data_IF_144618462183
#
_entry.id   IF_144618462183
#
_cell.length_a   1.000
_cell.length_b   1.000
_cell.length_c   1.000
_cell.angle_alpha   90.00
_cell.angle_beta   90.00
_cell.angle_gamma   90.00
#
_symmetry.space_group_name_H-M   'P 1'
#
loop_
_entity.id
_entity.type
_entity.pdbx_description
1 polymer ?
#
# COMPACT_ATOMS: atom_id res chain seq x y z
N UNK A 1 -17.64 -10.82 13.61
CA UNK A 1 -16.38 -10.65 13.62
C UNK A 1 -16.30 -9.32 14.33
N UNK A 2 -15.30 -8.81 14.78
CA UNK A 2 -15.17 -7.32 15.35
C UNK A 2 -14.32 -6.81 13.93
N UNK A 3 -14.49 -6.58 12.66
CA UNK A 3 -13.81 -5.99 11.27
C UNK A 3 -12.92 -4.72 11.86
N UNK A 4 -12.77 -4.27 12.94
CA UNK A 4 -11.79 -2.91 13.20
C UNK A 4 -10.44 -4.47 13.57
N UNK A 5 -10.55 -5.41 13.71
CA UNK A 5 -9.42 -5.81 13.81
C UNK A 5 -8.19 -6.85 12.93
N UNK A 6 -9.23 -6.30 11.49
CA UNK A 6 -8.35 -7.00 10.69
C UNK A 6 -7.45 -5.83 9.91
N UNK A 7 -8.02 -4.05 10.56
CA UNK A 7 -7.02 -3.23 10.14
C UNK A 7 -5.62 -3.18 11.23
N UNK A 8 -5.60 -3.99 12.31
CA UNK A 8 -4.62 -3.87 13.38
C UNK A 8 -3.44 -4.88 12.86
N UNK A 9 -3.64 -5.45 11.91
CA UNK A 9 -2.31 -6.49 11.18
C UNK A 9 -1.51 -5.27 10.51
N UNK A 10 -2.13 -4.48 9.51
CA UNK A 10 -1.28 -3.76 8.96
C UNK A 10 -0.30 -2.69 9.27
N UNK A 11 1.05 -2.69 8.80
CA UNK A 11 1.76 -1.74 9.31
C UNK A 11 1.12 -0.17 9.72
N UNK A 12 1.37 0.60 10.67
CA UNK A 12 0.95 1.58 11.04
C UNK A 12 1.91 2.98 10.68
N UNK A 13 2.92 2.84 10.28
CA UNK A 13 3.73 3.42 10.14
C UNK A 13 4.83 3.53 8.52
N UNK A 14 4.81 4.09 7.93
CA UNK A 14 5.79 4.25 6.51
C UNK A 14 7.02 3.74 6.45
N UNK A 15 6.73 2.92 5.48
CA UNK A 15 8.99 2.26 5.34
C UNK A 15 9.63 3.35 4.45
N UNK A 16 10.93 3.36 5.38
CA UNK A 16 11.89 5.13 4.28
C UNK A 16 12.26 4.16 3.10
N UNK A 17 11.78 4.56 1.68
CA UNK A 17 12.26 4.31 0.25
C UNK A 17 13.70 3.56 0.42
N UNK A 18 14.67 3.98 1.05
CA UNK A 18 15.84 3.40 0.77
C UNK A 18 15.96 1.58 1.04
N UNK A 19 15.76 1.47 3.03
CA UNK A 19 15.15 0.72 3.50
C UNK A 19 14.80 -0.54 2.04
N UNK A 20 13.22 -0.13 2.08
CA UNK A 20 12.49 -0.42 1.01
C UNK A 20 12.85 -1.32 -0.33
N UNK A 21 13.60 -0.57 -1.02
CA UNK A 21 14.57 -0.48 -1.92
C UNK A 21 15.47 -1.82 -1.93
N UNK A 22 16.94 -1.73 -0.20
CA UNK A 22 17.52 -2.58 -0.42
C UNK A 22 16.61 -3.56 -0.33
N UNK A 23 16.19 -4.17 0.67
CA UNK A 23 14.99 -5.13 0.80
C UNK A 23 14.26 -5.66 -1.18
N UNK A 24 13.98 -4.84 -1.51
CA UNK A 24 13.01 -5.26 -3.06
C UNK A 24 14.78 -6.33 -3.87
N UNK A 25 15.65 -5.52 -3.88
CA UNK A 25 17.09 -5.77 -4.47
C UNK A 25 18.10 -6.88 -3.83
N UNK A 26 17.37 -7.59 -2.53
CA UNK A 26 17.64 -8.47 -1.56
C UNK A 26 19.26 -8.04 -1.56
N UNK A 27 19.52 -6.85 -0.78
CA UNK A 27 20.81 -6.48 -0.08
C UNK A 27 20.88 -5.91 0.88
N UNK A 28 19.26 -6.20 1.38
CA UNK A 28 19.35 -5.33 2.82
C UNK A 28 19.96 -5.99 4.04
N UNK A 29 20.77 -7.05 3.56
CA UNK A 29 21.52 -7.66 4.64
C UNK A 29 23.40 -7.52 4.17
N UNK A 30 23.33 -6.90 3.70
CA UNK A 30 24.99 -6.42 3.08
C UNK A 30 25.45 -5.77 4.33
N UNK A 31 26.76 -6.04 4.07
CA UNK A 31 28.07 -5.16 5.35
C UNK A 31 27.94 -3.48 4.74
N UNK A 32 28.01 -2.66 5.13
CA UNK A 32 28.51 -1.00 4.50
C UNK A 32 29.27 -1.28 2.82
N UNK A 33 29.86 -1.64 3.52
CA UNK A 33 30.91 -1.56 2.38
C UNK A 33 30.74 -2.40 0.53
N UNK A 34 29.88 -2.96 0.68
CA UNK A 34 29.04 -3.61 0.13
C UNK A 34 27.72 -3.13 -0.61
N UNK A 35 27.10 -2.53 0.43
CA UNK A 35 25.87 -1.52 0.47
C UNK A 35 26.58 -0.80 -0.66
N UNK A 36 27.48 -0.28 0.00
CA UNK A 36 28.15 1.08 -0.92
C UNK A 36 28.34 0.78 -2.35
N UNK A 37 29.26 -0.02 -2.75
CA UNK A 37 29.47 -1.21 -3.76
C UNK A 37 27.95 -1.15 -4.65
N UNK A 38 27.28 -1.40 -4.16
CA UNK A 38 25.78 -1.83 -5.27
C UNK A 38 25.06 -0.64 -4.96
N UNK A 39 25.22 0.46 -4.13
CA UNK A 39 24.17 1.46 -4.52
C UNK A 39 25.25 2.56 -4.87
N UNK A 40 26.58 2.69 -5.19
CA UNK A 40 26.96 3.55 -6.07
C UNK A 40 27.40 3.16 -7.76
N UNK A 41 26.61 1.80 -8.36
CA UNK A 41 26.27 1.63 -9.35
C UNK A 41 25.38 2.69 -10.01
N UNK A 42 26.15 2.49 -11.43
CA UNK A 42 25.63 3.85 -12.14
C UNK A 42 24.27 3.91 -12.21
N UNK A 43 23.47 2.47 -11.74
CA UNK A 43 22.60 2.29 -12.72
C UNK A 43 20.89 2.03 -11.65
N UNK A 44 21.91 1.87 -10.60
CA UNK A 44 21.17 1.66 -9.31
C UNK A 44 19.80 2.75 -8.91
N UNK A 45 20.24 3.89 -9.06
CA UNK A 45 19.16 4.76 -8.93
C UNK A 45 18.02 4.87 -9.50
N UNK A 46 18.25 4.14 -11.05
CA UNK A 46 17.82 4.88 -12.28
C UNK A 46 16.83 3.06 -11.92
N UNK A 47 17.30 2.09 -11.75
CA UNK A 47 16.15 0.64 -11.37
C UNK A 47 15.43 1.10 -10.04
N UNK A 48 16.04 1.82 -9.00
CA UNK A 48 15.16 2.24 -7.50
C UNK A 48 13.94 3.43 -8.27
N UNK A 49 13.97 4.41 -8.93
CA UNK A 49 13.20 5.16 -9.79
C UNK A 49 12.30 4.18 -10.37
N UNK A 50 12.53 3.67 -11.07
CA UNK A 50 11.90 2.75 -11.82
C UNK A 50 10.65 1.64 -11.38
N UNK A 51 11.32 0.71 -9.52
CA UNK A 51 10.64 0.31 -8.90
C UNK A 51 9.67 1.30 -8.11
N UNK A 52 10.15 2.37 -7.87
CA UNK A 52 8.86 3.33 -6.81
C UNK A 52 7.96 3.50 -8.22
N UNK A 53 8.22 4.13 -9.20
CA UNK A 53 7.29 4.51 -10.53
C UNK A 53 5.82 3.44 -10.37
N UNK A 54 6.70 2.38 -10.79
CA UNK A 54 5.85 1.01 -11.23
C UNK A 54 4.89 0.30 -9.68
N UNK A 55 5.46 0.75 -8.54
CA UNK A 55 4.79 0.35 -7.58
C UNK A 55 3.46 1.40 -6.88
N UNK A 56 4.14 2.66 -6.99
CA UNK A 56 2.92 3.92 -7.11
C UNK A 56 2.54 4.21 -7.51
N UNK A 57 2.17 4.09 -9.14
CA UNK A 57 1.37 4.11 -10.27
C UNK A 57 2.06 5.92 -10.60
N UNK A 58 3.19 5.90 -10.35
CA UNK A 58 3.34 7.69 -10.79
C UNK A 58 4.80 7.82 -11.52
N UNK A 59 4.85 8.69 -12.42
CA UNK A 59 5.31 8.85 -13.20
C UNK A 59 7.22 9.41 -12.81
N UNK A 60 7.77 9.23 -13.70
CA UNK A 60 9.79 9.35 -13.30
C UNK A 60 9.98 10.96 -12.74
N UNK A 61 9.42 11.85 -13.62
CA UNK A 61 9.54 13.26 -13.21
C UNK A 61 9.22 13.47 -11.48
N UNK A 62 7.55 12.58 -11.27
CA UNK A 62 7.46 13.04 -9.68
C UNK A 62 8.54 12.38 -9.07
N UNK A 63 8.95 10.94 -9.24
CA UNK A 63 9.67 10.06 -8.09
C UNK A 63 11.09 11.19 -8.40
N UNK A 64 11.80 11.98 -9.22
CA UNK A 64 12.84 12.36 -9.40
C UNK A 64 13.13 13.79 -8.15
N UNK A 65 11.34 14.23 -8.47
CA UNK A 65 11.67 15.33 -7.31
C UNK A 65 11.44 15.14 -6.21
N UNK A 66 11.68 13.68 -5.01
CA UNK A 66 11.52 13.20 -3.99
C UNK A 66 13.11 13.71 -3.16
N UNK A 67 13.82 13.61 -4.53
CA UNK A 67 15.31 14.02 -3.56
C UNK A 67 16.75 13.46 -4.76
N UNK A 68 17.41 13.95 -4.78
CA UNK A 68 18.67 13.45 -5.66
C UNK A 68 19.42 12.52 -5.41
N UNK A 69 19.07 11.64 -3.80
CA UNK A 69 20.05 10.95 -3.76
C UNK A 69 19.54 9.70 -3.21
N UNK A 70 19.77 8.91 -2.87
CA UNK A 70 19.01 7.29 -2.26
C UNK A 70 18.10 7.33 -1.13
N UNK A 71 17.41 8.36 -0.40
CA UNK A 71 16.82 8.12 0.42
C UNK A 71 14.99 8.49 0.14
N UNK A 72 15.61 9.42 -0.95
CA UNK A 72 14.10 10.10 -1.73
C UNK A 72 13.46 10.93 -0.64
N UNK A 73 14.02 11.65 -0.02
CA UNK A 73 13.43 12.12 1.62
C UNK A 73 11.89 13.03 1.33
N UNK A 74 11.97 13.62 -0.05
CA UNK A 74 10.79 14.66 -0.09
C UNK A 74 9.36 13.49 -0.49
N UNK A 75 9.72 12.06 -0.33
CA UNK A 75 8.43 11.40 -0.50
C UNK A 75 7.27 11.26 0.07
N UNK A 76 6.12 11.65 -0.01
CA UNK A 76 5.35 11.59 0.29
C UNK A 76 4.43 10.09 1.88
N UNK A 77 4.13 10.58 2.88
CA UNK A 77 3.95 9.97 3.60
C UNK A 77 2.84 8.16 3.63
N UNK A 78 1.82 9.31 2.69
CA UNK A 78 0.93 7.99 2.48
C UNK A 78 1.68 6.88 0.86
N UNK A 79 2.61 7.80 0.55
CA UNK A 79 3.53 6.68 -0.17
C UNK A 79 4.12 5.98 0.70
N UNK A 80 5.21 6.35 1.61
CA UNK A 80 5.53 5.27 2.52
C UNK A 80 5.07 4.43 3.00
N UNK A 81 3.74 4.80 3.48
CA UNK A 81 2.78 3.29 3.90
C UNK A 81 2.24 2.35 2.52
N UNK A 82 2.44 2.95 1.70
CA UNK A 82 2.31 1.99 0.62
C UNK A 82 3.42 0.79 0.54
N UNK A 83 4.57 1.62 0.32
CA UNK A 83 5.79 0.74 1.08
C UNK A 83 5.79 -0.59 1.56
N UNK A 84 5.13 0.25 2.98
CA UNK A 84 5.21 -0.72 3.84
C UNK A 84 4.12 -2.04 3.78
N UNK A 85 2.88 -1.90 3.28
CA UNK A 85 1.87 -2.82 2.65
C UNK A 85 3.07 -3.75 2.18
N UNK A 86 3.31 -3.13 0.45
CA UNK A 86 4.07 -3.61 -0.41
C UNK A 86 5.12 -4.91 0.35
N UNK A 87 5.81 -4.76 1.37
CA UNK A 87 7.00 -5.14 2.15
C UNK A 87 6.28 -6.20 2.89
N UNK A 88 5.33 -5.89 3.88
CA UNK A 88 4.66 -6.88 4.47
C UNK A 88 3.89 -7.44 3.63
N UNK A 89 3.07 -7.85 2.19
CA UNK A 89 2.68 -8.53 1.33
C UNK A 89 3.99 -9.21 0.25
N UNK A 90 5.48 -8.89 0.89
CA UNK A 90 6.18 -9.52 0.21
C UNK A 90 6.01 -9.58 -1.69
N UNK A 91 5.72 -8.33 -2.02
CA UNK A 91 5.25 -8.19 -3.72
C UNK A 91 6.72 -8.71 -4.16
N UNK A 92 7.08 -7.23 -3.85
CA UNK A 92 8.40 -6.88 -4.99
C UNK A 92 9.32 -7.78 -5.28
N UNK A 93 10.15 -8.46 -4.38
CA UNK A 93 11.03 -9.45 -4.12
C UNK A 93 10.78 -10.41 -5.61
N UNK A 94 9.51 -10.87 -5.24
CA UNK A 94 9.13 -11.90 -6.27
C UNK A 94 8.56 -11.25 -8.21
N UNK A 95 8.59 -9.81 -8.05
CA UNK A 95 7.80 -9.02 -9.36
C UNK A 95 8.97 -8.24 -9.66
N UNK A 96 10.13 -8.47 -9.37
CA UNK A 96 11.58 -7.36 -9.79
C UNK A 96 11.67 -7.10 -10.96
N UNK A 97 12.02 -8.40 -11.34
CA UNK A 97 12.09 -8.82 -12.88
C UNK A 97 11.20 -8.03 -14.02
N UNK A 98 10.09 -8.44 -13.45
CA UNK A 98 8.79 -7.71 -14.18
C UNK A 98 8.96 -6.63 -14.20
N UNK A 99 9.15 -5.96 -13.10
CA UNK A 99 8.62 -4.33 -12.61
C UNK A 99 10.20 -3.36 -13.87
N UNK A 100 10.89 -4.15 -13.70
CA UNK A 100 12.11 -3.53 -14.73
C UNK A 100 12.48 -3.77 -15.49
N UNK A 101 11.53 -4.45 -16.46
CA UNK A 101 10.79 -4.88 -17.47
C UNK A 101 9.42 -4.28 -18.06
N UNK A 102 9.08 -3.81 -17.09
CA UNK A 102 7.73 -2.21 -17.16
C UNK A 102 6.78 -3.43 -17.58
N UNK A 103 6.70 -4.44 -17.13
CA UNK A 103 5.60 -6.01 -17.75
C UNK A 103 4.61 -5.97 -16.20
N UNK A 104 4.88 -5.30 -14.99
CA UNK A 104 4.29 -5.75 -13.99
C UNK A 104 3.52 -4.59 -13.59
N UNK A 105 2.43 -5.00 -13.31
CA UNK A 105 0.95 -4.04 -12.87
C UNK A 105 0.86 -4.27 -11.48
N UNK A 106 0.38 -2.84 -10.71
CA UNK A 106 0.27 -2.91 -9.83
C UNK A 106 -1.43 -3.06 -9.49
N UNK A 107 -1.22 -3.73 -8.05
CA UNK A 107 -3.09 -4.27 -8.04
C UNK A 107 -3.60 -2.29 -7.77
N UNK A 108 -4.89 -2.33 -8.51
CA UNK A 108 -5.70 -1.65 -8.07
C UNK A 108 -7.20 -1.78 -7.42
N UNK A 109 -7.63 -1.29 -6.06
CA UNK A 109 -8.45 -1.84 -6.12
C UNK A 109 -9.87 -0.11 -5.54
N UNK A 110 -10.85 -0.13 -5.92
CA UNK A 110 -11.73 1.19 -5.60
C UNK A 110 -12.09 0.95 -4.45
N UNK A 111 -12.77 2.19 -3.88
CA UNK A 111 -13.16 2.07 -2.41
C UNK A 111 -13.91 1.35 -2.09
N UNK A 112 -15.38 1.04 -3.26
CA UNK A 112 -16.20 0.11 -2.71
C UNK A 112 -16.01 -1.08 -2.51
N UNK A 113 -15.34 -1.48 -3.23
CA UNK A 113 -14.80 -2.93 -2.75
C UNK A 113 -13.89 -3.18 -1.85
N UNK A 114 -13.17 -2.34 -1.51
CA UNK A 114 -12.42 -2.31 0.10
C UNK A 114 -13.01 -2.56 0.90
N UNK A 115 -14.50 -1.39 0.98
CA UNK A 115 -15.17 -1.15 2.03
C UNK A 115 -16.20 -2.42 2.42
N UNK A 116 -16.78 -3.22 0.96
CA UNK A 116 -17.60 -4.19 1.43
C UNK A 116 -16.26 -5.37 1.73
N UNK A 117 -15.32 -5.82 1.70
CA UNK A 117 -14.64 -6.54 1.98
C UNK A 117 -13.63 -6.79 3.33
N UNK A 118 -13.48 -4.89 4.02
CA UNK A 118 -13.58 -5.03 5.59
C UNK A 118 -14.21 -5.09 6.01
N UNK A 119 -15.46 -4.75 5.78
CA UNK A 119 -16.81 -4.19 6.87
C UNK A 119 -18.05 -4.86 6.60
N UNK A 120 -18.11 -5.70 5.41
CA UNK A 120 -19.17 -6.28 4.87
C UNK A 120 -18.98 -7.75 5.05
N UNK A 121 -17.71 -8.29 4.56
CA UNK A 121 -17.75 -9.71 3.94
C UNK A 121 -17.76 -10.68 5.27
N UNK A 122 -18.54 -11.90 5.38
CA UNK A 122 -18.63 -12.42 6.29
C UNK A 122 -20.28 -11.82 6.51
N UNK A 123 -20.29 -11.09 6.50
CA UNK A 123 -21.70 -10.79 7.02
C UNK A 123 -23.14 -11.70 6.17
N UNK A 124 -24.65 -11.39 6.98
CA UNK A 124 -25.40 -11.85 6.28
C UNK A 124 -26.65 -10.67 5.55
N UNK A 125 -27.30 -10.98 4.21
CA UNK A 125 -27.79 -10.01 3.54
C UNK A 125 -28.42 -8.82 4.58
N UNK A 126 -29.25 -9.41 5.41
CA UNK A 126 -29.69 -8.84 6.74
C UNK A 126 -29.08 -7.36 7.58
N UNK A 127 -27.67 -8.14 8.08
CA UNK A 127 -26.34 -7.79 8.86
C UNK A 127 -26.36 -7.06 7.94
N UNK A 128 -25.73 -7.01 6.62
CA UNK A 128 -25.22 -6.09 5.89
C UNK A 128 -26.12 -4.66 5.68
N UNK A 129 -27.75 -5.11 5.00
CA UNK A 129 -28.64 -3.78 5.23
C UNK A 129 -28.83 -3.11 6.55
N UNK A 130 -28.51 -3.70 7.24
CA UNK A 130 -28.55 -3.29 9.05
C UNK A 130 -27.68 -2.13 9.37
N UNK A 131 -26.51 -2.72 8.41
CA UNK A 131 -24.99 -2.05 8.41
C UNK A 131 -24.98 -1.00 7.84
N UNK A 132 -25.48 -1.09 6.75
CA UNK A 132 -25.59 -0.06 5.64
C UNK A 132 -26.37 1.47 6.02
N UNK A 133 -27.38 1.03 6.53
CA UNK A 133 -28.47 1.88 6.94
C UNK A 133 -28.51 2.46 8.11
N UNK A 134 -27.80 1.99 8.40
CA UNK A 134 -26.86 2.50 10.16
C UNK A 134 -26.57 4.40 9.75
N UNK A 135 -26.72 5.17 10.29
CA UNK A 135 -26.90 6.43 10.16
C UNK A 135 -25.10 7.07 10.03
N UNK A 136 -24.41 6.28 10.99
CA UNK A 136 -23.09 6.41 10.82
C UNK A 136 -22.22 5.57 10.31
N UNK A 137 -22.79 5.01 8.87
CA UNK A 137 -21.69 3.68 8.17
C UNK A 137 -20.75 4.49 7.41
N UNK A 138 -21.35 5.82 6.36
CA UNK A 138 -20.57 6.87 6.00
C UNK A 138 -19.32 7.54 6.39
N UNK A 139 -19.62 7.61 8.07
CA UNK A 139 -18.33 8.08 9.00
C UNK A 139 -17.51 6.76 9.36
N UNK A 140 -17.71 6.02 9.22
CA UNK A 140 -17.50 4.34 9.14
C UNK A 140 -16.41 3.97 8.11
N UNK A 141 -17.01 4.48 7.03
CA UNK A 141 -15.85 3.99 5.76
C UNK A 141 -15.31 5.08 5.64
N UNK A 142 -15.28 6.63 5.73
CA UNK A 142 -13.83 7.55 5.74
C UNK A 142 -13.03 7.29 6.93
N UNK A 143 -13.91 6.84 8.28
CA UNK A 143 -12.60 6.13 8.81
C UNK A 143 -11.57 5.15 8.88
N UNK A 144 -12.61 4.02 8.35
CA UNK A 144 -11.49 2.84 7.60
C UNK A 144 -10.45 3.79 6.67
N UNK A 145 -10.52 4.28 5.41
CA UNK A 145 -10.21 5.14 4.51
C UNK A 145 -8.84 5.63 4.98
N UNK A 146 -9.61 6.62 5.89
CA UNK A 146 -8.51 7.55 6.32
C UNK A 146 -6.90 6.66 7.17
N UNK A 147 -7.64 5.66 8.19
CA UNK A 147 -7.10 4.80 8.75
C UNK A 147 -6.01 4.31 7.45
N UNK A 148 -6.09 3.27 7.04
CA UNK A 148 -5.57 2.91 5.60
C UNK A 148 -4.43 3.25 5.31
N UNK A 149 -4.97 4.94 4.49
CA UNK A 149 -4.34 5.68 3.67
C UNK A 149 -3.58 6.54 4.32
N UNK A 150 -3.61 6.75 5.45
CA UNK A 150 -3.15 7.41 6.33
C UNK A 150 -3.15 8.68 5.71
N UNK A 151 -4.22 9.58 5.19
CA UNK A 151 -4.16 11.11 4.77
C UNK A 151 -5.91 11.42 5.37
N UNK A 152 -5.82 12.68 5.64
CA UNK A 152 -6.80 13.35 6.33
C UNK A 152 -8.26 13.34 5.97
N UNK A 153 -9.05 13.11 6.90
CA UNK A 153 -10.68 12.67 6.46
C UNK A 153 -11.13 13.36 5.98
N UNK A 154 -10.59 15.22 5.72
CA UNK A 154 -11.32 16.24 4.79
C UNK A 154 -11.40 15.72 3.26
N UNK A 155 -10.03 15.07 2.94
CA UNK A 155 -9.36 14.90 1.86
C UNK A 155 -10.68 13.68 1.00
N UNK A 156 -10.76 12.49 2.18
CA UNK A 156 -11.71 11.19 1.46
C UNK A 156 -13.16 11.59 1.27
N UNK A 157 -13.71 12.80 2.28
CA UNK A 157 -14.51 13.18 2.47
C UNK A 157 -15.03 14.06 0.98
N UNK A 158 -14.02 14.59 0.21
CA UNK A 158 -13.85 15.07 -1.13
C UNK A 158 -14.05 14.20 -2.08
N UNK A 159 -13.79 12.97 -2.02
CA UNK A 159 -13.82 12.19 -3.07
C UNK A 159 -15.04 11.51 -3.41
N UNK A 160 -16.13 11.59 -2.65
CA UNK A 160 -17.63 11.27 -3.15
C UNK A 160 -18.76 11.28 -1.68
N UNK A 161 -20.14 11.34 -2.14
CA UNK A 161 -20.75 11.34 -1.13
C UNK A 161 -21.21 9.93 -0.37
N UNK A 162 -21.14 8.68 -1.23
CA UNK A 162 -21.22 7.43 -0.96
C UNK A 162 -19.93 6.61 -0.73
N UNK A 163 -20.61 5.71 -1.20
CA UNK A 163 -19.68 4.03 -0.76
C UNK A 163 -18.31 4.24 -2.01
N UNK A 164 -19.09 4.96 -2.72
CA UNK A 164 -17.98 4.31 -4.31
C UNK A 164 -16.58 5.58 -3.80
N UNK A 165 -16.99 6.35 -3.49
CA UNK A 165 -15.68 7.40 -3.79
C UNK A 165 -15.08 7.66 -4.96
N UNK A 166 -15.94 8.37 -5.62
CA UNK A 166 -15.46 8.41 -7.15
C UNK A 166 -14.58 8.75 -7.58
N UNK A 167 -14.32 9.99 -6.91
CA UNK A 167 -13.21 10.83 -7.39
C UNK A 167 -11.28 10.49 -6.29
N UNK A 168 -11.56 9.65 -6.27
CA UNK A 168 -10.49 9.26 -5.21
C UNK A 168 -9.55 9.13 -6.13
N UNK A 169 -8.24 9.10 -5.99
CA UNK A 169 -7.34 9.52 -6.68
C UNK A 169 -6.66 7.54 -6.99
N UNK A 170 -6.31 7.69 -8.24
CA UNK A 170 -5.82 6.22 -8.40
C UNK A 170 -4.53 5.66 -7.60
N UNK A 171 -3.42 6.58 -7.33
CA UNK A 171 -2.27 6.51 -6.41
C UNK A 171 -3.03 5.46 -5.03
N UNK A 172 -4.23 6.21 -4.81
CA UNK A 172 -4.64 5.28 -3.63
C UNK A 172 -5.67 4.17 -3.84
N UNK A 173 -6.07 3.51 -4.84
CA UNK A 173 -6.50 2.45 -5.18
C UNK A 173 -5.21 1.53 -5.17
N UNK A 174 -4.45 1.94 -5.84
CA UNK A 174 -3.02 1.39 -4.93
C UNK A 174 -2.87 0.78 -3.79
N UNK A 175 -2.76 1.84 -2.82
CA UNK A 175 -2.53 1.48 -1.68
C UNK A 175 -3.53 0.39 -0.34
N UNK A 176 -4.70 0.50 -1.35
CA UNK A 176 -5.82 -0.48 -1.15
C UNK A 176 -5.54 -1.66 -1.52
N UNK A 177 -5.07 -2.20 -2.93
CA UNK A 177 -4.56 -3.00 -3.50
C UNK A 177 -3.39 -3.59 -2.71
N UNK A 178 -2.58 -2.95 -2.27
CA UNK A 178 -1.34 -3.48 -1.55
C UNK A 178 -2.01 -3.98 -0.03
N UNK A 179 -2.96 -2.80 0.63
CA UNK A 179 -3.87 -3.48 1.73
C UNK A 179 -4.04 -4.84 2.09
N UNK A 180 -5.11 -5.23 0.96
CA UNK A 180 -5.80 -6.15 1.28
C UNK A 180 -4.61 -7.36 0.79
N UNK A 181 -3.36 -7.22 -0.22
CA UNK A 181 -2.82 -8.07 -0.07
C UNK A 181 -1.86 -8.62 0.91
N UNK A 182 -1.31 -7.69 1.20
CA UNK A 182 -0.96 -7.48 3.30
C UNK A 182 -2.10 -8.39 4.02
N UNK A 183 -3.03 -8.39 4.19
CA UNK A 183 -3.92 -8.61 4.72
C UNK A 183 -4.30 -10.10 4.70
N UNK A 184 -4.40 -10.60 3.73
CA UNK A 184 -4.45 -11.89 3.09
C UNK A 184 -3.31 -12.52 3.23
N UNK A 185 -1.98 -12.15 3.64
CA UNK A 185 -0.66 -12.62 3.61
C UNK A 185 -0.40 -13.27 4.93
N UNK A 186 -0.84 -12.27 5.68
CA UNK A 186 -0.98 -12.48 7.64
C UNK A 186 -2.05 -13.30 7.68
N UNK A 187 -3.21 -13.25 7.41
CA UNK A 187 -4.11 -14.34 7.17
C UNK A 187 -3.38 -15.95 7.50
N UNK A 188 -3.18 -15.93 5.97
CA UNK A 188 -3.03 -17.05 5.49
C UNK A 188 -1.02 -17.73 6.14
N UNK A 189 -0.45 -16.71 7.00
CA UNK A 189 0.45 -17.18 7.90
C UNK A 189 0.04 -17.55 9.16
N UNK A 190 -1.02 -16.78 9.77
CA UNK A 190 -2.19 -17.41 10.97
C UNK A 190 -2.46 -18.83 11.13
N UNK A 191 -3.28 -19.42 9.88
CA UNK A 191 -4.09 -20.49 9.57
C UNK A 191 -3.36 -21.31 9.28
N UNK A 192 -1.68 -21.21 8.99
CA UNK A 192 -0.68 -22.50 9.26
C UNK A 192 -0.23 -22.57 9.76
N UNK A 193 -0.73 -21.70 11.49
CA UNK A 193 0.20 -22.17 12.88
C UNK A 193 -0.90 -22.79 13.15
N UNK A 194 -2.36 -22.10 12.96
CA UNK A 194 -2.92 -23.07 14.11
C UNK A 194 -3.56 -24.42 13.32
N UNK A 195 -2.48 -24.94 12.53
CA UNK A 195 -3.27 -26.12 11.74
C UNK A 195 -2.10 -27.25 11.96
#
# INVERSE_FOLDING_TARGET
MNHYNTLKILPTQGLEPRQFLRYCFGIAELSPPELLEEETDSQYRKKCITVLCAVLGVQRPTVRKWGSDLNFDGIPNYCKISLAYIHAAEIVPKQLKSILRGEYNAPEVNAQTFLEKILLEGLSEEQVLQTVSHANFRATCVKTLTQVLHIGTKSVQDWGQDMSFHKMPKIHKHTLGYALAAISKSSKAWDKQAA
#
